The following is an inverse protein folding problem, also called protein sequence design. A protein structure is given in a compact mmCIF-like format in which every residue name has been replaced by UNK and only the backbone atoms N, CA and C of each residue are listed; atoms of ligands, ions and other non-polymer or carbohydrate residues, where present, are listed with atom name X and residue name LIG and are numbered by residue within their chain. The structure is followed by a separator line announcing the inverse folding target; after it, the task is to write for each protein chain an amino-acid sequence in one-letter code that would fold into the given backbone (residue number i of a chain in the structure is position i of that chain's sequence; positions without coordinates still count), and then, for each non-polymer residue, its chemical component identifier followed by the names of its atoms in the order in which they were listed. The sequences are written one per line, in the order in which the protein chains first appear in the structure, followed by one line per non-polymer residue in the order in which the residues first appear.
data_IF_978859785569
#
_entry.id   IF_978859785569
#
_cell.length_a   1.000
_cell.length_b   1.000
_cell.length_c   1.000
_cell.angle_alpha   90.00
_cell.angle_beta   90.00
_cell.angle_gamma   90.00
#
_symmetry.space_group_name_H-M   'P 1'
#
loop_
_entity.id
_entity.type
_entity.pdbx_description
1 polymer ?
#
# COMPACT_ATOMS: atom_id res chain seq x y z
N UNK A 1 10.97 8.98 -19.63
CA UNK A 1 10.56 8.78 -18.47
C UNK A 1 9.92 10.82 -18.25
N UNK A 2 8.63 11.16 -17.82
CA UNK A 2 8.65 12.48 -17.53
C UNK A 2 8.96 12.40 -16.13
N UNK A 3 9.14 13.75 -15.25
CA UNK A 3 9.36 13.82 -14.07
C UNK A 3 8.04 13.32 -13.45
N UNK A 4 6.77 13.55 -13.48
CA UNK A 4 5.79 12.87 -12.71
C UNK A 4 5.58 11.22 -12.30
N UNK A 5 6.07 10.27 -13.97
CA UNK A 5 6.88 9.46 -13.91
C UNK A 5 7.36 9.06 -13.14
N UNK A 6 8.65 9.67 -13.03
CA UNK A 6 9.97 9.63 -12.16
C UNK A 6 9.55 9.56 -10.45
N UNK A 7 8.52 10.42 -10.30
CA UNK A 7 7.80 10.71 -8.87
C UNK A 7 7.20 10.08 -8.37
N UNK A 8 6.04 8.96 -9.21
CA UNK A 8 5.20 7.98 -8.99
C UNK A 8 6.52 6.62 -8.58
N UNK A 9 7.06 6.14 -9.64
CA UNK A 9 7.81 5.17 -9.13
C UNK A 9 8.84 5.21 -8.21
N UNK A 10 9.33 6.49 -8.12
CA UNK A 10 10.22 6.45 -6.73
C UNK A 10 9.09 6.78 -5.28
N UNK A 11 7.51 7.21 -5.41
CA UNK A 11 7.43 6.87 -4.35
C UNK A 11 6.71 5.17 -4.09
N UNK A 12 6.98 4.36 -5.13
CA UNK A 12 6.82 2.75 -4.64
C UNK A 12 8.15 2.19 -4.05
N UNK A 13 9.61 3.11 -4.77
CA UNK A 13 10.58 2.48 -4.21
C UNK A 13 11.12 3.22 -2.79
N UNK A 14 10.48 4.22 -1.85
CA UNK A 14 10.70 4.59 -0.83
C UNK A 14 9.80 3.63 0.09
N UNK A 15 9.18 3.29 -0.16
CA UNK A 15 8.39 1.99 0.86
C UNK A 15 9.68 1.18 1.77
N UNK A 16 9.20 1.15 3.27
CA UNK A 16 10.17 0.89 4.39
C UNK A 16 9.85 1.06 5.46
N UNK A 17 9.97 1.29 6.69
CA UNK A 17 10.00 1.23 7.98
C UNK A 17 8.77 2.49 8.14
N UNK A 18 9.19 3.30 7.65
CA UNK A 18 8.09 4.72 7.48
C UNK A 18 6.89 4.94 7.02
N UNK A 19 7.13 4.12 5.81
CA UNK A 19 6.05 3.76 4.97
C UNK A 19 5.58 2.67 4.33
N UNK A 20 4.66 1.78 5.18
CA UNK A 20 4.74 0.77 5.41
C UNK A 20 3.96 0.15 3.51
N UNK A 21 3.65 0.83 3.27
CA UNK A 21 2.74 0.58 1.86
C UNK A 21 3.07 1.70 0.64
N UNK A 22 3.18 0.83 -0.55
CA UNK A 22 3.15 1.48 -1.64
C UNK A 22 1.82 1.40 -2.80
N UNK A 23 1.51 2.17 -3.34
CA UNK A 23 0.42 1.47 -4.56
C UNK A 23 0.72 2.45 -6.33
N UNK A 24 0.40 1.55 -6.90
CA UNK A 24 0.07 2.18 -8.28
C UNK A 24 -1.05 1.16 -9.10
N UNK A 25 -1.97 1.93 -9.21
CA UNK A 25 -2.63 1.42 -11.00
C UNK A 25 -1.45 0.54 -11.68
N UNK A 26 -2.35 -0.73 -12.21
CA UNK A 26 -1.37 -1.55 -12.74
C UNK A 26 -1.16 -0.92 -14.34
N UNK A 27 -1.84 -0.06 -14.61
CA UNK A 27 -1.38 0.72 -16.46
C UNK A 27 -0.47 1.32 -16.05
N UNK A 28 -0.08 2.40 -14.62
CA UNK A 28 0.83 3.45 -14.53
C UNK A 28 2.07 2.46 -14.66
N UNK A 29 2.54 1.14 -13.99
CA UNK A 29 3.41 0.31 -13.76
C UNK A 29 3.78 0.06 -15.30
N UNK A 30 2.70 -0.34 -15.75
CA UNK A 30 3.23 -0.60 -17.51
C UNK A 30 3.60 0.53 -18.25
N UNK A 31 2.93 1.53 -18.05
CA UNK A 31 3.71 2.63 -19.30
C UNK A 31 4.73 3.15 -18.45
N UNK A 32 4.88 2.75 -17.39
CA UNK A 32 6.31 3.62 -17.30
C UNK A 32 7.98 2.57 -17.19
N UNK A 33 7.20 1.19 -16.81
CA UNK A 33 8.12 0.32 -16.58
C UNK A 33 7.95 -1.27 -17.11
N UNK A 34 8.36 -2.13 -17.21
CA UNK A 34 7.87 -3.47 -17.14
C UNK A 34 7.58 -3.95 -15.55
N UNK A 35 6.88 -4.48 -15.64
CA UNK A 35 6.27 -5.45 -14.83
C UNK A 35 7.22 -6.78 -13.93
N UNK A 36 7.87 -6.85 -14.57
CA UNK A 36 8.74 -8.09 -14.15
C UNK A 36 10.16 -7.35 -13.57
N UNK A 37 10.55 -6.12 -14.29
CA UNK A 37 11.93 -5.48 -13.44
C UNK A 37 11.39 -5.04 -12.45
N UNK A 38 10.36 -4.07 -12.48
CA UNK A 38 9.89 -3.66 -10.92
C UNK A 38 9.51 -4.78 -9.68
N UNK A 39 9.05 -5.79 -10.15
CA UNK A 39 8.89 -6.91 -9.03
C UNK A 39 10.28 -7.36 -8.73
N UNK A 40 10.96 -7.83 -9.49
CA UNK A 40 12.36 -7.99 -9.21
C UNK A 40 13.21 -7.14 -8.63
N UNK A 41 13.19 -5.85 -8.78
CA UNK A 41 13.48 -4.74 -8.14
C UNK A 41 13.26 -4.39 -6.73
N UNK A 42 12.04 -4.79 -6.08
CA UNK A 42 11.46 -4.46 -5.11
C UNK A 42 11.50 -5.52 -4.52
N UNK A 43 11.51 -7.08 -4.38
CA UNK A 43 11.89 -8.26 -4.10
C UNK A 43 13.60 -8.05 -3.64
N UNK A 44 14.19 -7.68 -4.18
CA UNK A 44 15.67 -7.63 -4.34
C UNK A 44 15.63 -7.31 -3.12
N UNK A 45 15.06 -5.60 -3.02
CA UNK A 45 15.18 -5.23 -1.73
C UNK A 45 14.47 -5.42 -0.29
N UNK A 46 14.28 -6.61 -0.90
CA UNK A 46 13.66 -7.62 0.44
C UNK A 46 11.72 -7.00 0.96
N UNK A 47 11.15 -6.15 -0.37
CA UNK A 47 9.84 -6.03 -0.13
C UNK A 47 9.06 -7.20 -0.51
N UNK A 48 7.82 -7.00 -0.71
CA UNK A 48 6.12 -8.01 -0.55
C UNK A 48 6.13 -7.61 -1.58
N UNK A 49 5.23 -8.00 -2.96
CA UNK A 49 4.50 -7.53 -4.23
C UNK A 49 3.25 -7.81 -4.21
N UNK A 50 2.27 -7.18 -4.29
CA UNK A 50 0.82 -7.75 -4.63
C UNK A 50 0.55 -7.40 -5.75
N UNK A 51 -0.33 -8.29 -6.58
CA UNK A 51 -0.58 -7.36 -7.64
C UNK A 51 -2.23 -8.02 -8.05
N UNK A 52 -3.08 -7.30 -7.56
CA UNK A 52 -4.67 -7.40 -7.87
C UNK A 52 -5.35 -7.19 -9.26
N UNK A 53 -6.23 -8.16 -9.42
CA UNK A 53 -7.27 -7.86 -10.47
C UNK A 53 -7.97 -6.60 -10.09
N UNK A 54 -8.90 -6.48 -11.15
CA UNK A 54 -9.92 -5.17 -11.10
C UNK A 54 -10.63 -5.52 -10.17
N UNK A 55 -11.55 -6.67 -10.04
CA UNK A 55 -12.42 -7.60 -9.18
C UNK A 55 -11.96 -7.38 -7.51
N UNK A 56 -10.63 -7.59 -7.23
CA UNK A 56 -9.93 -7.59 -5.80
C UNK A 56 -9.50 -6.39 -5.51
N UNK A 57 -9.52 -5.26 -6.21
CA UNK A 57 -8.59 -4.34 -6.15
C UNK A 57 -9.80 -2.52 -6.48
N UNK A 58 -10.63 -2.92 -7.01
CA UNK A 58 -11.59 -2.15 -7.31
C UNK A 58 -11.17 -1.33 -8.71
N UNK A 59 -10.13 -1.51 -8.99
CA UNK A 59 -9.41 -0.37 -9.81
C UNK A 59 -9.27 -0.96 -11.12
N UNK A 60 -9.39 -0.17 -11.89
CA UNK A 60 -10.24 -0.23 -13.58
C UNK A 60 -9.38 -1.76 -14.10
N UNK A 61 -7.96 -1.82 -14.12
CA UNK A 61 -7.32 -2.53 -14.94
C UNK A 61 -6.36 -3.04 -13.57
N UNK A 62 -6.81 -2.90 -12.26
CA UNK A 62 -6.08 -4.09 -10.95
C UNK A 62 -4.94 -2.94 -10.64
N UNK A 63 -4.57 -3.55 -9.65
CA UNK A 63 -3.54 -2.65 -8.54
C UNK A 63 -1.76 -3.38 -8.54
N UNK A 64 -1.38 -2.13 -8.47
CA UNK A 64 0.10 -3.21 -8.01
C UNK A 64 0.31 -2.41 -6.56
N UNK A 65 0.16 -3.91 -5.75
CA UNK A 65 1.05 -2.77 -4.07
C UNK A 65 2.36 -3.56 -4.06
N UNK A 66 3.28 -2.91 -3.06
CA UNK A 66 4.68 -3.29 -2.59
C UNK A 66 4.26 -2.52 -1.08
N UNK A 67 4.82 -3.62 -0.46
CA UNK A 67 4.77 -3.33 1.40
C UNK A 67 6.14 -4.04 1.90
N UNK A 68 6.62 -3.18 2.79
CA UNK A 68 7.55 -3.99 3.99
C UNK A 68 6.58 -4.77 4.72
N UNK A 69 6.42 -6.39 4.76
CA UNK A 69 6.07 -6.76 5.53
C UNK A 69 6.46 -6.75 7.04
N UNK A 70 7.88 -6.58 7.47
CA UNK A 70 7.40 -6.24 8.57
C UNK A 70 7.33 -5.20 9.63
N UNK A 71 7.37 -3.98 8.23
CA UNK A 71 7.12 -2.81 9.02
C UNK A 71 5.17 -2.86 9.07
N UNK A 72 4.91 -3.02 8.40
CA UNK A 72 3.18 -3.16 7.69
C UNK A 72 2.76 -4.29 9.60
N UNK A 73 3.65 -5.41 9.52
CA UNK A 73 2.99 -6.38 10.53
C UNK A 73 3.05 -5.61 11.87
N UNK A 74 4.38 -4.55 11.82
CA UNK A 74 4.38 -3.87 13.76
C UNK A 74 3.25 -3.03 13.70
N UNK A 75 2.66 -2.23 12.60
CA UNK A 75 1.94 -1.23 12.72
C UNK A 75 0.60 -1.78 12.78
N UNK A 76 0.03 -2.78 12.19
CA UNK A 76 -1.30 -3.75 12.65
C UNK A 76 -1.08 -4.13 13.83
N UNK A 77 0.09 -4.80 14.55
CA UNK A 77 -0.35 -5.51 15.75
C UNK A 77 -0.30 -4.35 16.89
N UNK A 78 0.68 -3.06 16.71
CA UNK A 78 0.14 -2.14 17.94
C UNK A 78 -1.31 -1.57 17.52
N UNK A 79 -1.57 -1.51 16.71
CA UNK A 79 -3.24 -1.01 16.46
C UNK A 79 -4.19 -2.00 16.25
N UNK A 80 -3.61 -3.46 16.88
CA UNK A 80 -4.25 -4.43 16.90
C UNK A 80 -5.95 -4.78 17.22
N UNK A 81 -6.45 -3.93 18.28
CA UNK A 81 -7.50 -3.62 18.90
C UNK A 81 -8.54 -2.93 18.14
N UNK A 82 -8.20 -1.79 17.69
CA UNK A 82 -8.57 -1.30 16.85
C UNK A 82 -9.42 -1.54 15.31
N UNK A 83 -8.30 -2.44 14.94
CA UNK A 83 -8.63 -3.66 13.86
C UNK A 83 -9.65 -4.32 14.25
N UNK A 84 -9.77 -5.48 15.23
CA UNK A 84 -10.43 -6.33 15.41
C UNK A 84 -11.58 -5.65 16.06
N UNK A 85 -11.71 -4.42 16.20
CA UNK A 85 -12.99 -3.75 16.97
C UNK A 85 -13.95 -3.62 15.23
N UNK A 86 -12.92 -2.98 14.28
CA UNK A 86 -14.19 -2.88 13.24
C UNK A 86 -13.60 -4.08 12.12
N UNK A 87 -13.34 -5.56 12.37
CA UNK A 87 -13.49 -6.54 11.79
C UNK A 87 -12.74 -6.30 10.60
N UNK A 88 -11.12 -5.75 10.58
CA UNK A 88 -10.10 -5.30 9.74
C UNK A 88 -9.17 -6.13 10.40
N UNK A 89 -8.21 -7.34 9.10
CA UNK A 89 -7.06 -7.84 9.02
C UNK A 89 -6.15 -7.14 9.81
N UNK A 90 -5.30 -8.30 10.58
CA UNK A 90 -3.85 -7.76 11.04
C UNK A 90 -3.04 -8.50 10.60
N UNK A 91 -3.23 -9.35 9.23
CA UNK A 91 -2.17 -9.66 8.81
C UNK A 91 -1.66 -8.97 7.62
N UNK A 92 -0.36 -8.58 7.21
CA UNK A 92 -0.24 -7.70 6.33
C UNK A 92 -0.60 -8.00 4.96
N UNK A 93 -0.33 -9.14 4.49
CA UNK A 93 -1.51 -9.18 3.19
C UNK A 93 -2.66 -9.13 2.87
N UNK A 94 -3.45 -9.69 3.69
CA UNK A 94 -4.74 -9.79 4.10
C UNK A 94 -5.19 -8.49 4.41
N UNK A 95 -4.30 -7.52 5.21
CA UNK A 95 -4.54 -6.29 5.20
C UNK A 95 -4.49 -5.09 4.10
N UNK A 96 -3.54 -5.64 3.11
CA UNK A 96 -3.52 -5.11 1.84
C UNK A 96 -4.47 -5.25 0.88
N UNK A 97 -5.16 -6.67 0.74
CA UNK A 97 -6.69 -6.93 -0.01
C UNK A 97 -7.49 -6.57 0.12
N UNK A 98 -7.37 -6.16 1.98
CA UNK A 98 -8.76 -4.98 1.92
C UNK A 98 -8.62 -4.20 1.89
N UNK A 99 -7.90 -3.00 1.34
CA UNK A 99 -7.50 -1.47 0.90
C UNK A 99 -9.00 -1.39 -0.16
N UNK A 100 -8.97 -2.25 -1.00
CA UNK A 100 -10.25 -1.81 -1.65
C UNK A 100 -11.52 -1.82 -0.97
N UNK A 101 -11.69 -1.59 0.30
CA UNK A 101 -12.97 -1.31 1.29
C UNK A 101 -12.76 0.32 1.73
N UNK A 102 -13.34 0.85 1.70
CA UNK A 102 -13.45 2.14 2.40
C UNK A 102 -13.09 1.75 3.97
N UNK A 103 -12.44 3.16 4.32
CA UNK A 103 -12.01 2.85 5.95
C UNK A 103 -13.86 3.64 6.77
N UNK A 104 -14.19 2.73 7.62
CA UNK A 104 -15.63 2.33 8.17
C UNK A 104 -15.05 3.80 9.49
N UNK A 105 -13.67 4.16 9.91
CA UNK A 105 -13.81 4.76 10.94
C UNK A 105 -12.59 5.96 10.70
N UNK A 106 -12.65 6.94 11.67
CA UNK A 106 -11.07 7.55 11.27
C UNK A 106 -10.31 7.25 12.02
N UNK A 107 -10.26 6.08 12.50
CA UNK A 107 -9.07 5.73 13.01
C UNK A 107 -8.32 4.55 12.40
N UNK A 108 -9.03 3.87 11.37
CA UNK A 108 -9.04 3.37 10.19
C UNK A 108 -8.36 4.05 9.39
N UNK A 109 -8.99 4.57 9.14
CA UNK A 109 -8.09 5.96 7.86
C UNK A 109 -6.81 6.39 8.50
N UNK A 110 -6.68 7.15 9.49
CA UNK A 110 -5.80 7.33 9.91
C UNK A 110 -4.64 6.32 10.07
N UNK A 111 -4.76 5.21 10.13
CA UNK A 111 -4.15 4.13 9.86
C UNK A 111 -3.72 3.45 8.96
N UNK A 112 -4.42 3.83 7.71
CA UNK A 112 -3.99 3.50 6.33
C UNK A 112 -2.92 4.66 6.28
N UNK A 113 -3.54 5.97 6.19
CA UNK A 113 -2.67 6.68 6.02
C UNK A 113 -1.15 6.81 6.78
N UNK A 114 -0.86 6.40 7.63
CA UNK A 114 0.06 5.98 8.37
C UNK A 114 0.99 5.08 7.32
N UNK A 115 0.48 3.74 7.02
CA UNK A 115 0.73 3.00 6.09
C UNK A 115 1.35 3.06 4.90
N UNK A 116 0.43 4.38 4.25
CA UNK A 116 1.00 4.96 3.12
C UNK A 116 2.23 5.74 3.24
N UNK A 117 2.68 6.17 4.57
CA UNK A 117 3.09 7.36 5.05
C UNK A 117 3.04 8.73 4.93
N UNK A 118 1.56 8.83 4.99
CA UNK A 118 0.51 10.13 4.57
C UNK A 118 -0.10 11.04 5.88
N UNK A 119 1.16 11.31 6.71
CA UNK A 119 1.14 11.58 8.19
C UNK A 119 0.66 13.43 7.68
N UNK A 120 0.77 13.64 7.09
CA UNK A 120 0.12 15.21 6.96
C UNK A 120 -1.06 15.33 5.82
N UNK A 121 -2.08 14.23 5.99
CA UNK A 121 -2.87 14.03 5.05
C UNK A 121 -4.31 14.75 5.24
N UNK A 122 -5.05 15.69 4.61
CA UNK A 122 -5.59 17.25 5.31
C UNK A 122 -6.90 16.27 5.55
N UNK A 123 -7.63 15.28 5.35
CA UNK A 123 -8.47 14.39 5.60
C UNK A 123 -8.48 14.14 7.11
N UNK A 124 -6.91 13.57 7.54
CA UNK A 124 -6.90 13.38 8.99
C UNK A 124 -7.19 14.00 10.28
N UNK A 125 -8.42 13.88 10.99
CA UNK A 125 -8.59 14.55 12.41
C UNK A 125 -7.83 14.00 12.94
N UNK A 126 -7.55 15.38 14.12
CA UNK A 126 -6.50 14.59 15.04
C UNK A 126 -7.86 14.50 16.57
#
# INVERSE_FOLDING_TARGET
MSENEQLLLSDLRIVGPEKPIGYLPVEYVEAFTTMDELVRELIGKGLRVLILSSDQSGVFNGAFYVYDECALAKLLIENQKILEAQGWPIEPEAFVCYLKYEAPTQDIFNLIADAFGDKDNPLRTL
#
